data_IF_437636048814
#
_entry.id   IF_437636048814
#
_cell.length_a   1.000
_cell.length_b   1.000
_cell.length_c   1.000
_cell.angle_alpha   90.00
_cell.angle_beta   90.00
_cell.angle_gamma   90.00
#
_symmetry.space_group_name_H-M   'P 1'
#
loop_
_entity.id
_entity.type
_entity.pdbx_description
1 polymer ?
#
# COMPACT_ATOMS: atom_id res chain seq x y z
N UNK A 1 -0.50 -13.43 -13.39
CA UNK A 1 -1.19 -12.47 -12.10
C UNK A 1 -2.92 -12.31 -12.46
N UNK A 2 -3.47 -13.07 -11.53
CA UNK A 2 -5.27 -12.65 -11.70
C UNK A 2 -5.57 -11.54 -11.11
N UNK A 3 -6.35 -10.42 -11.82
CA UNK A 3 -6.59 -8.92 -11.92
C UNK A 3 -8.15 -9.31 -11.26
N UNK A 4 -8.60 -9.13 -10.00
CA UNK A 4 -10.12 -9.26 -9.57
C UNK A 4 -10.94 -8.69 -10.17
N UNK A 5 -10.53 -7.50 -11.14
CA UNK A 5 -11.14 -6.47 -12.20
C UNK A 5 -11.61 -7.48 -13.64
N UNK A 6 -11.02 -8.62 -13.91
CA UNK A 6 -10.96 -8.97 -14.56
C UNK A 6 -11.51 -10.67 -14.99
N UNK A 7 -11.89 -10.99 -13.41
CA UNK A 7 -12.10 -12.51 -12.79
C UNK A 7 -13.82 -12.93 -13.09
N UNK A 8 -14.01 -13.64 -12.97
CA UNK A 8 -15.57 -13.85 -12.36
C UNK A 8 -15.63 -14.56 -11.31
N UNK A 9 -16.78 -14.41 -10.73
CA UNK A 9 -16.77 -15.09 -8.87
C UNK A 9 -16.28 -16.50 -8.99
N UNK A 10 -16.64 -17.39 -10.07
CA UNK A 10 -15.95 -18.84 -9.91
C UNK A 10 -14.14 -19.35 -9.66
N UNK A 11 -14.04 -18.23 -11.08
CA UNK A 11 -12.40 -18.28 -10.99
C UNK A 11 -12.07 -17.75 -9.33
N UNK A 12 -12.05 -16.74 -9.00
CA UNK A 12 -12.05 -16.36 -7.44
C UNK A 12 -12.12 -17.26 -6.65
N UNK A 13 -13.39 -17.67 -6.53
CA UNK A 13 -13.50 -19.05 -5.77
C UNK A 13 -12.69 -20.30 -5.34
N UNK A 14 -12.51 -20.41 -6.75
CA UNK A 14 -11.55 -21.46 -7.35
C UNK A 14 -9.79 -21.30 -7.09
N UNK A 15 -9.64 -19.73 -7.10
CA UNK A 15 -8.21 -19.51 -6.44
C UNK A 15 -8.19 -19.03 -4.92
N UNK A 16 -9.26 -18.56 -4.11
CA UNK A 16 -9.65 -18.94 -2.87
C UNK A 16 -9.44 -20.20 -2.29
N UNK A 17 -9.84 -21.24 -2.57
CA UNK A 17 -9.58 -22.39 -2.21
C UNK A 17 -8.15 -23.18 -2.33
N UNK A 18 -7.69 -22.79 -2.95
CA UNK A 18 -5.92 -22.83 -2.96
C UNK A 18 -5.06 -21.78 -2.34
N UNK A 19 -5.69 -21.14 -1.50
CA UNK A 19 -5.29 -20.04 -0.66
C UNK A 19 -4.66 -18.67 -1.04
N UNK A 20 -5.45 -18.42 -2.05
CA UNK A 20 -4.60 -17.20 -2.73
C UNK A 20 -5.27 -16.30 -1.85
N UNK A 21 -4.08 -14.92 -1.65
CA UNK A 21 -4.53 -13.56 -1.06
C UNK A 21 -4.78 -12.31 -2.03
N UNK A 22 -5.45 -11.58 -1.41
CA UNK A 22 -5.50 -10.46 -1.84
C UNK A 22 -4.89 -9.43 -1.66
N UNK A 23 -4.00 -8.48 -2.75
CA UNK A 23 -3.45 -7.63 -2.49
C UNK A 23 -4.46 -6.40 -2.81
N UNK A 24 -4.87 -5.63 -2.24
CA UNK A 24 -5.09 -3.76 -2.48
C UNK A 24 -4.32 -2.95 -2.43
N UNK A 25 -4.11 -2.45 -3.57
CA UNK A 25 -3.11 -1.31 -4.24
C UNK A 25 -4.13 0.11 -3.27
N UNK A 26 -3.44 0.63 -2.26
CA UNK A 26 -3.76 1.63 -1.77
C UNK A 26 -2.90 2.99 -1.87
N UNK A 27 -3.60 4.22 -2.71
CA UNK A 27 -2.72 5.12 -2.81
C UNK A 27 -3.66 6.26 -2.75
N UNK A 28 -3.61 7.40 -3.36
CA UNK A 28 -4.41 8.87 -3.31
C UNK A 28 -4.17 9.47 -4.51
N UNK A 29 -5.42 10.25 -4.69
CA UNK A 29 -5.59 11.48 -5.62
C UNK A 29 -4.94 12.93 -5.50
N UNK A 30 -3.54 13.05 -5.54
CA UNK A 30 -2.97 14.47 -4.84
C UNK A 30 -2.05 15.21 -5.61
N UNK A 31 -1.93 16.23 -5.23
CA UNK A 31 -0.65 16.89 -6.13
C UNK A 31 1.13 16.32 -6.19
N UNK A 32 1.40 16.11 -7.08
CA UNK A 32 2.62 15.12 -7.13
C UNK A 32 4.00 16.60 -7.69
N UNK A 33 3.65 17.62 -7.31
CA UNK A 33 4.40 18.61 -8.10
C UNK A 33 3.66 18.52 -9.46
N UNK A 34 4.31 20.06 -10.18
CA UNK A 34 4.08 19.94 -12.01
C UNK A 34 4.57 19.40 -12.82
N UNK A 35 5.14 18.12 -12.69
CA UNK A 35 5.81 17.41 -13.18
C UNK A 35 5.09 15.65 -13.40
N UNK A 36 4.93 15.52 -12.45
CA UNK A 36 3.93 14.25 -12.00
C UNK A 36 2.64 14.34 -12.48
N UNK A 37 1.80 13.21 -12.58
CA UNK A 37 0.11 13.52 -12.50
C UNK A 37 -0.48 13.38 -11.11
N UNK A 38 -1.63 13.71 -10.69
CA UNK A 38 -2.10 13.74 -9.39
C UNK A 38 -2.45 12.33 -8.95
N UNK A 39 -2.72 11.02 -10.31
CA UNK A 39 -2.74 9.82 -9.64
C UNK A 39 -1.05 9.30 -9.51
N UNK A 40 -0.19 9.31 -9.09
CA UNK A 40 0.66 8.99 -8.92
C UNK A 40 0.93 8.13 -7.56
N UNK A 41 0.52 8.18 -6.66
CA UNK A 41 0.48 6.89 -5.52
C UNK A 41 0.06 5.78 -6.41
N UNK A 42 -1.52 6.22 -7.03
CA UNK A 42 -2.31 4.37 -7.06
C UNK A 42 -1.19 4.19 -8.47
N UNK A 43 -0.92 5.17 -9.55
CA UNK A 43 -0.04 4.13 -10.67
C UNK A 43 0.96 3.12 -9.74
N UNK A 44 1.73 4.08 -8.91
CA UNK A 44 3.00 3.35 -8.08
C UNK A 44 2.65 2.31 -7.44
N UNK A 45 1.31 2.17 -6.60
CA UNK A 45 0.75 0.99 -6.09
C UNK A 45 0.20 -0.17 -6.95
N UNK A 46 0.07 0.03 -8.06
CA UNK A 46 -0.47 -0.78 -9.03
C UNK A 46 0.52 -1.77 -9.83
N UNK A 47 1.53 -0.73 -9.79
CA UNK A 47 2.73 -1.34 -10.50
C UNK A 47 3.82 -2.26 -9.86
N UNK A 48 3.57 -2.25 -8.38
CA UNK A 48 4.16 -2.58 -7.69
C UNK A 48 3.62 -3.89 -7.17
N UNK A 49 2.62 -3.96 -7.11
CA UNK A 49 1.05 -5.00 -7.09
C UNK A 49 1.47 -6.11 -8.15
N UNK A 50 0.85 -5.59 -9.42
CA UNK A 50 1.63 -6.04 -10.57
C UNK A 50 2.62 -6.84 -10.60
N UNK A 51 3.85 -5.95 -10.59
CA UNK A 51 5.39 -6.45 -10.49
C UNK A 51 5.08 -8.12 -9.55
N UNK A 52 5.09 -7.85 -8.75
CA UNK A 52 4.72 -9.10 -7.40
C UNK A 52 4.20 -9.86 -8.02
N UNK A 53 2.81 -9.68 -8.46
CA UNK A 53 2.20 -10.94 -8.53
C UNK A 53 2.72 -11.38 -10.09
N UNK A 54 3.39 -11.05 -10.97
CA UNK A 54 4.33 -11.92 -11.50
C UNK A 54 5.14 -13.29 -10.92
N UNK A 55 5.51 -13.14 -9.51
CA UNK A 55 6.28 -13.79 -8.87
C UNK A 55 5.63 -14.77 -8.02
N UNK A 56 4.21 -14.30 -7.62
CA UNK A 56 3.40 -15.53 -6.60
C UNK A 56 2.04 -15.50 -7.90
N UNK A 57 1.54 -16.99 -8.12
CA UNK A 57 0.41 -16.91 -8.83
C UNK A 57 -0.86 -16.88 -7.90
N UNK A 58 -0.65 -16.98 -6.60
CA UNK A 58 -1.48 -17.05 -5.50
C UNK A 58 -1.76 -15.27 -5.27
N UNK A 59 -1.24 -14.54 -5.83
CA UNK A 59 -1.55 -13.14 -5.28
C UNK A 59 -2.73 -12.47 -6.13
N UNK A 60 -3.68 -12.29 -5.60
CA UNK A 60 -4.85 -11.32 -6.20
C UNK A 60 -4.77 -10.30 -6.18
N UNK A 61 -5.18 -9.31 -7.47
CA UNK A 61 -4.58 -7.64 -7.24
C UNK A 61 -6.23 -7.06 -7.22
N UNK A 62 -6.59 -6.62 -6.20
CA UNK A 62 -7.60 -5.91 -5.89
C UNK A 62 -7.96 -4.60 -6.91
N UNK A 63 -9.03 -3.83 -7.49
CA UNK A 63 -9.17 -2.39 -7.64
C UNK A 63 -8.11 -1.21 -7.03
N UNK A 64 -7.72 -0.75 -7.12
CA UNK A 64 -6.88 0.22 -6.17
C UNK A 64 -7.90 1.03 -5.36
N UNK A 65 -7.69 1.35 -4.14
CA UNK A 65 -8.16 2.05 -3.61
C UNK A 65 -7.65 3.98 -3.68
N UNK A 66 -8.56 4.89 -4.84
CA UNK A 66 -7.97 5.93 -5.33
C UNK A 66 -8.07 7.03 -4.52
N UNK A 67 -8.87 7.05 -3.37
CA UNK A 67 -9.01 8.21 -2.63
C UNK A 67 -8.66 7.97 -1.14
N UNK A 68 -7.40 9.06 -0.90
CA UNK A 68 -7.37 8.35 0.68
C UNK A 68 -7.13 9.81 1.32
N UNK A 69 -6.28 10.00 2.51
CA UNK A 69 -6.29 10.72 3.61
C UNK A 69 -4.91 11.80 2.87
N UNK A 70 -5.32 12.74 2.43
CA UNK A 70 -4.25 13.95 1.88
C UNK A 70 -4.55 14.98 1.85
N UNK A 71 -4.73 15.53 3.73
CA UNK A 71 -5.44 16.92 3.87
C UNK A 71 -4.30 17.77 3.99
N UNK A 72 -2.69 17.21 4.16
CA UNK A 72 -1.65 17.91 3.72
C UNK A 72 -1.43 18.60 2.72
N UNK A 73 -1.91 17.95 1.79
CA UNK A 73 -2.16 18.44 0.05
C UNK A 73 -3.12 19.82 -0.10
N UNK A 74 -3.92 20.27 0.73
CA UNK A 74 -4.79 21.30 0.73
C UNK A 74 -4.00 22.26 0.70
N UNK A 75 -5.43 23.16 -0.58
CA UNK A 75 -4.59 24.19 -1.04
C UNK A 75 -3.97 24.11 -2.65
N UNK A 76 -3.23 22.75 -2.72
CA UNK A 76 -2.84 22.20 -4.69
C UNK A 76 -3.89 21.78 -5.00
N UNK A 77 -5.10 22.53 -6.72
CA UNK A 77 -5.62 22.46 -7.37
C UNK A 77 -5.71 20.87 -7.51
N UNK A 78 -7.08 20.09 -7.89
CA UNK A 78 -6.79 18.62 -7.79
C UNK A 78 -6.72 17.65 -7.25
N UNK A 79 -6.10 18.14 -5.81
CA UNK A 79 -5.64 16.85 -4.63
C UNK A 79 -7.61 16.39 -3.97
N UNK A 80 -7.54 15.71 -3.98
CA UNK A 80 -9.16 15.02 -3.41
C UNK A 80 -8.78 14.13 -2.18
N UNK A 81 -9.06 14.53 -0.99
CA UNK A 81 -9.11 14.07 0.08
C UNK A 81 -10.75 13.36 0.73
N UNK A 82 -10.64 12.23 0.62
CA UNK A 82 -11.79 11.83 2.15
C UNK A 82 -11.52 11.66 3.10
N UNK A 83 -10.38 12.44 3.77
CA UNK A 83 -10.12 12.62 4.91
C UNK A 83 -9.68 11.25 5.87
N UNK A 84 -9.14 11.03 6.88
CA UNK A 84 -8.61 9.91 7.74
C UNK A 84 -9.56 9.11 8.33
N UNK A 85 -10.83 9.67 9.01
CA UNK A 85 -12.21 8.79 9.22
C UNK A 85 -12.64 7.86 8.31
N UNK A 86 -12.86 8.88 6.85
CA UNK A 86 -13.38 7.79 5.75
C UNK A 86 -12.53 6.14 5.24
N UNK A 87 -11.00 7.17 5.10
CA UNK A 87 -10.15 6.34 4.98
C UNK A 87 -10.08 4.92 5.32
N UNK A 88 -9.85 5.08 7.07
CA UNK A 88 -10.08 3.88 8.19
C UNK A 88 -11.65 2.98 7.76
N UNK A 89 -12.66 4.04 7.80
CA UNK A 89 -13.75 3.03 8.02
C UNK A 89 -13.86 2.16 6.33
N UNK A 90 -13.21 2.49 5.38
CA UNK A 90 -12.99 2.37 3.60
C UNK A 90 -12.83 0.82 4.29
N UNK A 91 -11.26 1.18 4.59
CA UNK A 91 -10.35 -0.19 4.05
C UNK A 91 -10.68 -1.11 5.94
N UNK A 92 -11.33 -0.82 7.04
CA UNK A 92 -11.56 -1.86 8.03
C UNK A 92 -12.92 -2.62 7.44
N UNK A 93 -13.72 -2.15 6.15
CA UNK A 93 -15.05 -2.86 5.64
C UNK A 93 -14.67 -3.72 4.48
N UNK A 94 -13.77 -2.98 3.93
CA UNK A 94 -12.80 -4.00 2.58
C UNK A 94 -12.46 -4.85 2.98
N UNK A 95 -11.69 -5.09 4.34
CA UNK A 95 -11.13 -5.83 5.03
C UNK A 95 -11.83 -6.91 5.94
N UNK A 96 -12.55 -6.53 6.07
CA UNK A 96 -13.82 -7.61 7.03
C UNK A 96 -14.59 -8.39 5.52
N UNK A 97 -14.55 -8.00 4.49
CA UNK A 97 -15.64 -8.67 3.54
C UNK A 97 -14.21 -9.70 2.36
N UNK A 98 -13.52 -8.96 2.13
CA UNK A 98 -12.29 -9.66 1.68
C UNK A 98 -11.50 -10.64 2.50
N UNK A 99 -11.47 -11.15 3.63
CA UNK A 99 -11.15 -11.89 4.54
C UNK A 99 -12.15 -12.90 4.90
N UNK A 100 -13.76 -13.13 4.36
CA UNK A 100 -15.02 -13.85 4.02
C UNK A 100 -14.15 -15.10 2.50
N UNK A 101 -13.52 -14.86 1.85
CA UNK A 101 -12.67 -14.95 0.83
C UNK A 101 -11.40 -15.36 0.57
N UNK A 102 -10.72 -14.90 1.18
CA UNK A 102 -9.21 -14.86 1.11
C UNK A 102 -8.69 -15.10 2.13
N UNK A 103 -7.72 -15.97 1.84
CA UNK A 103 -6.46 -16.09 2.91
C UNK A 103 -6.33 -15.10 3.76
N UNK A 104 -5.75 -14.42 3.48
CA UNK A 104 -5.12 -13.25 3.79
C UNK A 104 -5.15 -11.47 2.81
N UNK A 105 -5.13 -10.80 3.57
CA UNK A 105 -5.59 -9.22 2.90
C UNK A 105 -4.22 -8.62 2.92
N UNK A 106 -3.98 -7.57 1.97
CA UNK A 106 -2.87 -7.28 2.16
C UNK A 106 -2.88 -5.99 1.40
N UNK A 107 -2.64 -4.58 2.69
CA UNK A 107 -3.08 -3.36 1.95
C UNK A 107 -1.56 -2.90 1.59
N UNK A 108 -1.40 -2.82 0.21
CA UNK A 108 0.23 -2.31 0.13
C UNK A 108 -0.22 -0.79 -0.36
N UNK A 109 0.45 -0.21 0.70
CA UNK A 109 0.09 2.10 0.27
C UNK A 109 1.48 2.25 -0.27
N UNK A 110 1.46 3.03 -0.96
CA UNK A 110 2.40 3.93 -1.59
C UNK A 110 2.23 5.40 -1.07
N UNK A 111 1.22 6.16 -0.50
CA UNK A 111 1.21 7.22 0.11
C UNK A 111 0.85 7.56 1.67
N UNK A 112 1.88 8.59 1.83
CA UNK A 112 2.12 8.54 3.49
C UNK A 112 1.43 9.37 4.23
N UNK A 113 0.01 10.01 3.67
CA UNK A 113 -0.85 10.24 4.70
C UNK A 113 -1.96 9.20 5.22
N UNK A 114 -2.05 7.96 4.42
CA UNK A 114 -2.79 6.66 4.71
C UNK A 114 -2.04 6.41 5.76
N UNK A 115 -1.03 6.61 5.98
CA UNK A 115 -0.30 5.55 7.21
C UNK A 115 -0.81 5.85 8.54
N UNK A 116 -1.60 6.88 8.77
CA UNK A 116 -2.29 6.45 10.54
C UNK A 116 -3.61 6.08 10.42
N UNK A 117 -4.66 6.29 9.46
CA UNK A 117 -5.93 5.63 8.97
C UNK A 117 -5.38 3.83 8.71
N UNK A 118 -4.74 3.41 8.17
CA UNK A 118 -3.97 2.41 7.62
C UNK A 118 -3.73 1.42 8.84
N UNK A 119 -3.21 2.42 9.76
CA UNK A 119 -2.78 1.55 11.01
C UNK A 119 -3.88 0.96 11.77
N UNK A 120 -4.96 2.28 11.94
CA UNK A 120 -5.98 1.84 12.95
C UNK A 120 -6.80 1.03 12.20
N UNK A 121 -6.80 1.04 11.23
CA UNK A 121 -7.98 -0.09 10.43
C UNK A 121 -7.26 -1.90 10.27
N UNK A 122 -5.97 -1.90 10.54
CA UNK A 122 -5.14 -2.86 10.54
C UNK A 122 -5.16 -3.23 12.25
N UNK A 123 -4.98 -2.57 13.46
CA UNK A 123 -5.48 -2.92 14.99
C UNK A 123 -6.59 -3.37 14.82
N UNK A 124 -7.95 -2.56 14.21
CA UNK A 124 -8.96 -3.03 14.46
C UNK A 124 -9.06 -4.49 13.87
N UNK A 125 -8.58 -4.77 12.28
CA UNK A 125 -9.10 -6.18 11.91
C UNK A 125 -8.38 -6.95 12.34
N UNK A 126 -7.41 -6.68 13.21
CA UNK A 126 -6.76 -8.11 13.85
C UNK A 126 -7.71 -8.44 14.99
N UNK A 127 -7.94 -7.09 15.95
CA UNK A 127 -8.56 -7.70 16.55
C UNK A 127 -9.65 -8.15 16.80
N UNK A 128 -10.16 -7.92 15.76
CA UNK A 128 -11.32 -8.67 14.86
C UNK A 128 -10.66 -10.75 14.32
N UNK A 129 -9.11 -11.11 14.68
CA UNK A 129 -8.83 -11.91 14.08
C UNK A 129 -8.99 -12.07 12.64
N UNK A 130 -9.00 -11.01 11.73
CA UNK A 130 -8.88 -11.31 10.27
C UNK A 130 -7.16 -11.50 10.07
N UNK A 131 -6.87 -11.75 9.12
CA UNK A 131 -5.71 -12.33 8.60
C UNK A 131 -5.19 -11.12 7.88
N UNK A 132 -5.30 -9.82 8.14
CA UNK A 132 -4.44 -8.68 7.25
C UNK A 132 -2.98 -8.06 7.24
N UNK A 133 -2.54 -7.59 6.42
CA UNK A 133 -1.12 -6.43 7.17
C UNK A 133 -1.55 -5.43 6.51
N UNK A 134 -0.21 -4.46 6.61
CA UNK A 134 -0.18 -3.69 6.09
C UNK A 134 1.10 -3.14 5.11
N UNK A 135 1.31 -3.09 3.78
CA UNK A 135 3.22 -3.45 3.38
C UNK A 135 2.50 -1.57 2.58
N UNK A 136 4.45 -1.73 2.67
CA UNK A 136 4.85 0.26 2.14
C UNK A 136 6.19 -0.32 1.60
N UNK A 137 6.50 0.45 0.04
CA UNK A 137 7.65 0.59 -0.31
C UNK A 137 8.52 0.77 0.40
N UNK A 138 9.57 0.17 0.91
CA UNK A 138 11.08 0.36 1.61
C UNK A 138 12.17 1.51 1.02
N UNK A 139 11.38 2.63 0.25
CA UNK A 139 12.60 3.90 -0.40
C UNK A 139 13.43 4.33 0.69
N UNK A 140 14.56 4.35 0.58
CA UNK A 140 15.46 5.80 1.42
C UNK A 140 15.58 6.49 0.39
N UNK A 141 14.64 7.58 0.40
CA UNK A 141 15.08 8.59 -0.67
C UNK A 141 13.89 9.63 0.22
N UNK A 142 13.36 10.56 -1.13
CA UNK A 142 12.61 11.65 -0.98
C UNK A 142 11.51 11.95 -0.63
N UNK A 143 11.00 12.70 0.34
CA UNK A 143 9.68 12.41 1.07
C UNK A 143 8.27 12.30 -0.12
N UNK A 144 8.26 13.44 -1.03
CA UNK A 144 7.49 13.30 -1.90
C UNK A 144 7.51 13.91 -3.36
N UNK A 145 6.94 13.42 -4.35
CA UNK A 145 7.23 13.88 -6.01
C UNK A 145 9.14 13.88 -6.07
N UNK A 146 9.80 13.37 -5.65
CA UNK A 146 11.14 13.51 -5.59
C UNK A 146 11.94 12.44 -6.73
N UNK A 147 13.13 12.18 -6.62
CA UNK A 147 13.56 11.43 -7.08
C UNK A 147 13.12 9.71 -7.46
N UNK A 148 13.10 9.58 -6.56
CA UNK A 148 12.35 8.31 -6.12
C UNK A 148 11.09 7.46 -7.15
N UNK A 149 9.72 8.45 -6.31
CA UNK A 149 8.59 8.41 -7.46
C UNK A 149 9.06 8.65 -8.90
N UNK A 150 9.25 10.03 -9.25
CA UNK A 150 9.79 10.21 -10.75
C UNK A 150 10.58 8.82 -11.36
N UNK A 151 11.52 8.73 -10.59
CA UNK A 151 12.00 7.34 -11.01
C UNK A 151 11.22 6.21 -11.43
N UNK A 152 10.27 5.82 -10.26
CA UNK A 152 9.50 4.92 -10.59
C UNK A 152 8.25 5.43 -11.76
N UNK A 153 7.87 6.57 -11.77
CA UNK A 153 6.61 6.74 -12.82
C UNK A 153 7.60 7.40 -14.33
N UNK A 154 8.82 7.54 -14.35
CA UNK A 154 9.75 7.39 -15.32
C UNK A 154 9.94 5.82 -16.45
N UNK A 155 9.66 4.62 -15.35
CA UNK A 155 9.68 3.18 -15.90
C UNK A 155 8.35 3.08 -15.89
N UNK A 156 7.15 3.32 -15.05
CA UNK A 156 5.81 2.76 -15.69
C UNK A 156 5.21 3.50 -16.76
N UNK A 157 5.32 4.47 -16.73
CA UNK A 157 4.78 5.55 -17.70
C UNK A 157 5.49 7.04 -17.80
N UNK A 158 6.23 6.65 -18.75
CA UNK A 158 7.20 8.12 -19.00
C UNK A 158 6.44 9.11 -20.02
N UNK A 159 5.56 8.80 -20.36
CA UNK A 159 4.91 9.74 -21.25
C UNK A 159 3.61 10.47 -20.11
N UNK A 160 3.83 10.03 -19.01
CA UNK A 160 3.15 10.84 -18.16
C UNK A 160 3.94 11.97 -16.94
N UNK A 161 4.87 11.77 -17.76
CA UNK A 161 6.14 12.68 -16.92
C UNK A 161 6.72 14.17 -17.64
N UNK A 162 6.15 14.98 -16.82
CA UNK A 162 6.68 16.37 -17.49
C UNK A 162 7.94 16.61 -16.88
N UNK A 163 8.91 16.06 -17.41
CA UNK A 163 10.73 16.37 -16.78
C UNK A 163 11.00 17.54 -17.17
N UNK A 164 10.56 18.53 -18.01
CA UNK A 164 10.94 19.96 -18.45
C UNK A 164 9.98 20.94 -17.23
N UNK A 165 9.27 20.29 -16.78
CA UNK A 165 8.19 21.21 -15.33
C UNK A 165 9.02 20.39 -13.91
N UNK A 166 10.39 19.51 -14.29
CA UNK A 166 10.86 19.11 -12.91
C UNK A 166 11.78 20.06 -11.94
N UNK A 167 11.63 20.22 -10.99
CA UNK A 167 12.30 21.10 -10.35
C UNK A 167 12.63 20.76 -8.89
N UNK A 168 13.79 21.25 -7.93
CA UNK A 168 13.41 21.25 -6.89
C UNK A 168 12.68 22.06 -6.01
N UNK A 169 12.29 21.12 -5.07
CA UNK A 169 11.30 21.69 -4.03
C UNK A 169 12.25 21.73 -2.47
N UNK A 170 11.82 21.36 -1.42
CA UNK A 170 12.15 21.56 0.41
C UNK A 170 13.06 19.86 0.31
N UNK A 171 14.10 20.62 0.37
CA UNK A 171 15.18 19.01 0.35
C UNK A 171 15.99 18.73 1.79
N UNK A 172 14.93 19.85 2.98
CA UNK A 172 15.50 19.61 4.11
C UNK A 172 14.81 17.89 4.88
N UNK A 173 15.92 17.39 5.96
CA UNK A 173 15.28 16.23 6.36
C UNK A 173 13.74 16.75 6.97
N UNK A 174 13.02 15.24 7.72
CA UNK A 174 11.73 15.36 7.31
C UNK A 174 11.73 15.42 8.86
N UNK A 175 12.17 15.36 9.66
CA UNK A 175 12.25 16.10 11.09
C UNK A 175 12.55 17.84 11.19
N UNK A 176 13.08 18.29 10.53
CA UNK A 176 12.51 19.96 10.71
C UNK A 176 11.38 20.26 9.91
N UNK A 177 10.97 19.01 9.31
CA UNK A 177 9.75 19.89 7.91
C UNK A 177 7.96 19.14 8.90
N UNK A 178 8.24 18.33 9.60
CA UNK A 178 7.63 17.60 10.39
C UNK A 178 6.31 18.64 11.20
N UNK A 179 6.96 19.76 11.92
CA UNK A 179 6.25 20.50 12.59
C UNK A 179 5.18 21.75 11.64
N UNK A 180 5.77 22.04 10.56
CA UNK A 180 5.67 22.98 9.78
C UNK A 180 4.55 22.12 8.27
N UNK A 181 4.52 21.13 8.17
CA UNK A 181 3.86 20.02 7.57
C UNK A 181 2.30 19.98 8.40
N UNK A 182 2.39 19.55 9.53
CA UNK A 182 1.56 19.16 10.25
C UNK A 182 0.30 20.38 10.51
N UNK A 183 1.51 21.87 10.84
CA UNK A 183 0.35 22.96 11.17
C UNK A 183 -0.15 23.82 9.63
N UNK A 184 0.86 23.80 8.34
CA UNK A 184 0.11 24.66 7.38
C UNK A 184 0.04 23.40 5.97
N UNK A 185 0.30 22.15 5.81
CA UNK A 185 0.69 21.16 5.15
C UNK A 185 1.86 21.73 3.87
N UNK A 186 2.03 20.75 2.87
CA UNK A 186 3.05 20.89 2.10
C UNK A 186 3.07 22.27 1.51
N UNK A 187 2.02 23.34 1.36
CA UNK A 187 2.15 24.16 1.01
C UNK A 187 2.77 25.10 1.45
N UNK A 188 2.94 25.24 2.97
CA UNK A 188 3.52 25.70 3.54
C UNK A 188 5.51 25.76 3.60
N UNK A 189 5.67 24.78 3.24
CA UNK A 189 6.98 24.46 3.33
C UNK A 189 7.37 23.97 1.68
N UNK A 190 6.41 24.11 0.68
CA UNK A 190 6.67 23.79 -0.42
C UNK A 190 6.27 24.33 -1.39
N UNK A 191 6.32 25.37 -2.30
CA UNK A 191 5.32 26.00 -3.34
C UNK A 191 4.59 25.73 -4.61
N UNK A 192 5.90 24.43 -5.06
CA UNK A 192 5.76 23.74 -6.11
C UNK A 192 4.93 22.41 -5.60
N UNK A 193 5.42 21.84 -4.60
CA UNK A 193 4.60 20.96 -3.56
C UNK A 193 5.40 19.60 -3.64
N UNK A 194 6.66 20.08 -4.27
CA UNK A 194 7.69 18.81 -4.08
C UNK A 194 8.79 19.03 -2.80
N UNK A 195 8.68 17.65 -1.95
CA UNK A 195 9.63 17.31 -0.83
C UNK A 195 10.89 16.49 -1.00
N UNK A 196 11.70 17.05 -2.00
CA UNK A 196 12.55 16.38 -3.15
C UNK A 196 13.39 17.08 -3.71
N UNK A 197 14.13 17.02 -5.04
CA UNK A 197 14.70 17.06 -5.87
C UNK A 197 14.59 15.67 -7.21
N UNK A 198 13.57 15.89 -7.65
CA UNK A 198 13.47 15.31 -9.33
C UNK A 198 14.55 15.08 -10.44
N UNK A 199 15.16 16.16 -10.09
CA UNK A 199 16.36 16.09 -11.63
C UNK A 199 16.94 15.32 -12.02
N UNK A 200 17.47 14.63 -11.13
CA UNK A 200 17.97 13.31 -11.32
C UNK A 200 17.47 11.95 -11.88
N UNK A 201 16.11 12.27 -11.36
CA UNK A 201 15.54 10.67 -11.77
C UNK A 201 15.82 9.79 -13.40
N UNK A 202 15.62 9.16 -13.25
CA UNK A 202 15.53 8.13 -14.50
C UNK A 202 14.64 7.04 -14.33
N UNK A 203 14.73 6.06 -15.65
CA UNK A 203 13.30 5.04 -15.80
C UNK A 203 14.02 3.82 -15.21
N UNK A 204 15.70 3.78 -15.17
CA UNK A 204 16.79 2.59 -14.87
C UNK A 204 16.60 2.37 -13.32
N UNK A 205 16.81 3.73 -12.82
CA UNK A 205 16.44 3.70 -11.36
C UNK A 205 15.37 3.21 -10.53
N UNK A 206 14.54 3.62 -11.31
CA UNK A 206 12.98 3.38 -10.91
C UNK A 206 12.66 1.90 -11.30
N UNK A 207 12.86 0.76 -12.78
CA UNK A 207 12.93 0.14 -12.77
C UNK A 207 13.75 -1.07 -11.32
N UNK A 208 15.20 -0.75 -11.21
CA UNK A 208 15.36 -1.24 -9.69
C UNK A 208 14.51 -0.79 -8.56
N UNK A 209 14.04 -0.11 -8.12
CA UNK A 209 13.16 0.13 -7.37
C UNK A 209 11.90 -0.55 -7.39
N UNK A 210 11.00 -0.41 -8.48
CA UNK A 210 10.22 -1.20 -8.96
C UNK A 210 9.92 -2.58 -8.76
N UNK A 211 11.34 -3.10 -8.75
CA UNK A 211 11.83 -4.70 -8.80
C UNK A 211 11.93 -5.14 -7.25
N UNK A 212 12.75 -4.46 -6.65
CA UNK A 212 12.90 -4.05 -5.45
C UNK A 212 11.62 -4.37 -4.64
N UNK A 213 11.31 -3.30 -4.50
CA UNK A 213 9.69 -3.85 -3.78
C UNK A 213 8.30 -4.38 -4.24
N UNK A 214 8.55 -5.24 -5.50
CA UNK A 214 7.89 -6.10 -5.77
C UNK A 214 8.30 -7.27 -5.02
N UNK A 215 9.58 -7.67 -5.05
CA UNK A 215 10.30 -8.67 -4.36
C UNK A 215 10.05 -8.77 -2.69
N UNK A 216 9.99 -6.97 -2.02
CA UNK A 216 9.98 -7.31 -0.62
C UNK A 216 8.66 -7.69 -0.64
N UNK A 217 7.57 -7.30 -1.30
CA UNK A 217 5.68 -7.69 -1.05
C UNK A 217 5.82 -9.02 -1.15
N UNK A 218 6.46 -9.74 -2.06
CA UNK A 218 6.47 -11.32 -2.03
C UNK A 218 6.39 -11.70 -0.92
N UNK A 219 8.24 -11.74 -0.26
CA UNK A 219 8.74 -11.95 0.80
C UNK A 219 7.89 -11.73 1.89
N UNK A 220 6.85 -10.44 2.12
CA UNK A 220 6.10 -9.80 3.24
C UNK A 220 5.25 -10.69 3.29
N UNK A 221 4.72 -11.32 2.02
CA UNK A 221 3.29 -12.30 1.92
C UNK A 221 3.51 -13.73 2.35
N UNK A 222 4.84 -14.21 1.84
CA UNK A 222 5.58 -15.28 2.42
C UNK A 222 5.79 -15.35 3.81
N UNK A 223 6.14 -14.86 4.78
CA UNK A 223 6.17 -14.31 5.72
C UNK A 223 5.45 -14.80 6.34
N UNK A 224 3.92 -13.60 6.38
CA UNK A 224 2.44 -13.84 6.72
C UNK A 224 1.88 -14.80 6.96
N UNK A 225 2.25 -15.90 5.88
CA UNK A 225 1.86 -17.13 5.36
C UNK A 225 2.36 -17.74 6.40
N UNK A 226 3.77 -18.20 6.40
CA UNK A 226 4.44 -18.81 7.64
C UNK A 226 3.63 -18.85 8.74
N UNK A 227 3.64 -17.16 9.35
CA UNK A 227 3.09 -17.03 10.98
C UNK A 227 1.50 -17.39 10.83
N UNK A 228 0.97 -17.19 10.09
CA UNK A 228 -0.51 -17.90 10.29
C UNK A 228 -0.65 -19.51 10.61
N UNK A 229 0.44 -20.15 9.63
CA UNK A 229 0.28 -21.55 9.96
C UNK A 229 0.69 -21.99 11.36
N UNK A 230 1.86 -20.91 11.79
CA UNK A 230 2.54 -22.13 12.93
C UNK A 230 1.39 -21.33 14.17
N UNK A 231 0.54 -19.78 14.09
CA UNK A 231 -0.30 -19.86 15.41
C UNK A 231 -1.40 -20.60 15.15
N UNK A 232 -2.15 -21.36 14.03
CA UNK A 232 -3.18 -22.22 13.84
C UNK A 232 -2.49 -23.37 14.56
N UNK A 233 -1.48 -23.87 14.14
CA UNK A 233 -0.87 -25.14 14.66
C UNK A 233 -0.93 -25.13 16.30
N UNK A 234 -0.82 -23.76 16.94
CA UNK A 234 -0.34 -23.73 18.75
C UNK A 234 -2.18 -23.79 19.09
N UNK A 235 -2.56 -23.75 18.26
CA UNK A 235 -4.16 -23.66 18.69
C UNK A 235 -4.96 -24.85 18.85
N UNK A 236 -4.85 -25.92 17.82
CA UNK A 236 -5.59 -27.05 17.90
C UNK A 236 -4.79 -27.68 18.52
N UNK A 237 -3.35 -27.98 18.96
CA UNK A 237 -2.84 -28.77 19.89
C UNK A 237 -3.04 -28.54 21.37
N UNK A 238 -4.01 -27.50 21.39
CA UNK A 238 -4.30 -27.40 22.95
C UNK A 238 -5.61 -27.59 23.01
N UNK A 239 -6.50 -27.94 22.10
CA UNK A 239 -7.93 -28.72 22.03
C UNK A 239 -7.65 -29.79 22.55
N UNK A 240 -7.13 -30.95 22.13
CA UNK A 240 -6.33 -32.34 22.05
C UNK A 240 -5.98 -32.83 23.21
N UNK A 241 -5.58 -31.95 24.83
CA UNK A 241 -5.14 -32.74 25.71
C UNK A 241 -6.03 -32.26 26.73
N UNK A 242 -7.86 -31.38 26.48
CA UNK A 242 -8.52 -31.45 27.38
C UNK A 242 -9.26 -32.62 28.06
N UNK A 243 -9.58 -33.86 26.98
CA UNK A 243 -10.26 -34.99 27.34
C UNK A 243 -9.78 -36.23 28.17
N UNK A 244 -9.10 -36.38 29.21
CA UNK A 244 -8.86 -38.11 29.52
C UNK A 244 -8.36 -37.44 31.37
N UNK A 245 -9.48 -37.51 32.40
CA UNK A 245 -9.56 -38.01 32.92
C UNK A 245 -10.89 -38.09 33.61
N UNK A 246 -11.45 -38.92 33.95
CA UNK A 246 -12.56 -39.48 35.59
C UNK A 246 -13.82 -40.05 34.51
N UNK A 247 -13.34 -41.79 34.40
CA UNK A 247 -14.55 -42.58 34.61
C UNK A 247 -13.87 -43.57 35.94
N UNK A 248 -13.66 -43.41 36.62
CA UNK A 248 -13.85 -44.92 37.67
C UNK A 248 -14.42 -44.77 39.28
N UNK A 249 -15.49 -45.99 39.24
CA UNK A 249 -16.27 -46.54 40.31
C UNK A 249 -17.90 -46.26 40.49
#
# INVERSE_FOLDING_TARGET
MTRLADATWPEIAALAASGAVLVVPVGATEQHGPHLPITTDIDIAVAVVEAAGAHDPLLVTAPAVAFGSSGEHDGFAGTLSIGQEATEALLVELGRSACATFACVVFACSHGGNAAPLRRALDRLSSENRPVFGWWPRWDGDLHAGRTETSVMLAIAPERVRMEEAAPGDIRPIDELLTLLRSGGVRSVSANGILGDPTGASADEGRTLLDAAAADLVDAVARFRLQQQSTGRQSTGRQSTGKRDGVRT
#
